data_IF_380814525233
#
_entry.id   IF_380814525233
#
_cell.length_a   1.000
_cell.length_b   1.000
_cell.length_c   1.000
_cell.angle_alpha   90.00
_cell.angle_beta   90.00
_cell.angle_gamma   90.00
#
_symmetry.space_group_name_H-M   'P 1'
#
loop_
_entity.id
_entity.type
_entity.pdbx_description
1 polymer ?
#
# COMPACT_ATOMS: atom_id res chain seq x y z
N UNK A 1 -58.37 58.75 -78.27
CA UNK A 1 -58.85 57.48 -77.21
C UNK A 1 -59.45 56.36 -78.13
N UNK A 2 -58.90 55.41 -78.60
CA UNK A 2 -59.38 54.36 -78.51
C UNK A 2 -60.02 53.66 -77.59
N UNK A 3 -61.49 53.76 -77.17
CA UNK A 3 -62.16 53.43 -76.28
C UNK A 3 -62.53 51.85 -75.68
N UNK A 4 -62.08 51.08 -74.90
CA UNK A 4 -62.24 49.63 -74.61
C UNK A 4 -63.32 48.98 -75.54
N UNK A 5 -62.61 48.36 -76.22
CA UNK A 5 -62.77 47.40 -77.70
C UNK A 5 -62.66 45.96 -76.16
N UNK A 6 -63.71 45.59 -75.54
CA UNK A 6 -64.18 44.31 -74.98
C UNK A 6 -64.06 43.30 -75.44
N UNK A 7 -63.75 43.12 -76.48
CA UNK A 7 -62.81 42.09 -77.11
C UNK A 7 -61.73 41.38 -77.03
N UNK A 8 -60.66 42.60 -77.05
CA UNK A 8 -59.45 42.04 -76.61
C UNK A 8 -59.30 41.93 -75.11
N UNK A 9 -59.83 41.82 -74.02
CA UNK A 9 -60.06 41.56 -72.67
C UNK A 9 -60.39 40.09 -72.36
N UNK A 10 -61.02 39.66 -73.01
CA UNK A 10 -61.45 38.02 -72.97
C UNK A 10 -60.42 37.60 -73.19
N UNK A 11 -59.39 37.39 -74.70
CA UNK A 11 -58.33 36.37 -74.95
C UNK A 11 -56.69 36.96 -74.01
N UNK A 12 -56.96 38.17 -73.24
CA UNK A 12 -55.86 38.59 -72.61
C UNK A 12 -55.73 37.89 -71.07
N UNK A 13 -57.36 37.78 -70.59
CA UNK A 13 -57.70 36.95 -69.57
C UNK A 13 -57.11 35.50 -69.48
N UNK A 14 -57.94 35.10 -70.81
CA UNK A 14 -57.39 33.83 -71.24
C UNK A 14 -56.17 33.51 -71.12
N UNK A 15 -54.80 34.04 -71.91
CA UNK A 15 -53.65 33.96 -71.62
C UNK A 15 -52.95 33.66 -70.33
N UNK A 16 -53.69 34.98 -69.39
CA UNK A 16 -52.69 35.36 -68.47
C UNK A 16 -53.34 34.32 -66.93
N UNK A 17 -54.27 33.47 -67.27
CA UNK A 17 -54.71 32.47 -66.40
C UNK A 17 -54.38 31.15 -66.81
N UNK A 18 -53.68 30.82 -68.16
CA UNK A 18 -53.02 29.88 -68.65
C UNK A 18 -51.80 29.95 -68.69
N UNK A 19 -50.76 31.25 -68.41
CA UNK A 19 -49.67 31.48 -67.99
C UNK A 19 -49.00 31.47 -66.37
N UNK A 20 -50.82 31.93 -65.61
CA UNK A 20 -50.74 31.56 -64.36
C UNK A 20 -50.72 30.18 -63.61
N UNK A 21 -51.94 29.05 -64.15
CA UNK A 21 -52.24 28.34 -64.10
C UNK A 21 -50.44 27.37 -64.03
N UNK A 22 -49.73 27.50 -65.40
CA UNK A 22 -48.85 26.99 -65.76
C UNK A 22 -47.65 27.62 -64.91
N UNK A 23 -47.24 28.70 -64.52
CA UNK A 23 -46.34 29.03 -63.39
C UNK A 23 -46.78 28.72 -61.98
N UNK A 24 -48.33 28.42 -61.51
CA UNK A 24 -48.32 27.76 -60.71
C UNK A 24 -48.15 25.97 -60.79
N UNK A 25 -48.21 25.15 -61.59
CA UNK A 25 -47.77 23.96 -62.03
C UNK A 25 -46.13 23.96 -61.79
N UNK A 26 -45.69 24.94 -62.69
CA UNK A 26 -44.27 24.81 -62.07
C UNK A 26 -43.52 25.10 -60.94
N UNK A 27 -43.75 25.94 -60.17
CA UNK A 27 -43.94 26.27 -58.85
C UNK A 27 -44.15 24.85 -57.76
N UNK A 28 -45.20 24.48 -58.20
CA UNK A 28 -45.78 23.48 -56.94
C UNK A 28 -44.97 22.06 -57.13
N UNK A 29 -44.42 21.93 -58.45
CA UNK A 29 -43.59 20.45 -59.08
C UNK A 29 -42.52 20.76 -58.92
N UNK A 30 -42.04 22.03 -58.78
CA UNK A 30 -40.07 22.52 -59.03
C UNK A 30 -40.03 22.69 -57.34
N UNK A 31 -40.82 24.36 -57.29
CA UNK A 31 -40.50 24.81 -55.72
C UNK A 31 -40.60 24.44 -54.80
N UNK A 32 -41.93 23.99 -54.26
CA UNK A 32 -42.62 23.27 -53.34
C UNK A 32 -41.34 22.31 -52.94
N UNK A 33 -41.30 21.06 -53.76
CA UNK A 33 -40.49 19.90 -53.59
C UNK A 33 -39.12 20.01 -53.19
N UNK A 34 -37.88 21.40 -53.79
CA UNK A 34 -37.04 21.43 -53.14
C UNK A 34 -36.68 22.29 -51.77
N UNK A 35 -37.56 23.19 -51.91
CA UNK A 35 -38.20 23.53 -49.86
C UNK A 35 -38.48 22.52 -49.07
N UNK A 36 -39.28 21.56 -49.18
CA UNK A 36 -39.20 20.75 -48.65
C UNK A 36 -38.00 19.65 -48.28
N UNK A 37 -37.14 19.20 -49.35
CA UNK A 37 -36.16 18.64 -49.18
C UNK A 37 -35.18 18.94 -48.29
N UNK A 38 -34.98 20.40 -48.35
CA UNK A 38 -33.58 20.94 -47.75
C UNK A 38 -34.53 20.96 -46.12
N UNK A 39 -35.93 21.45 -46.00
CA UNK A 39 -36.47 21.30 -44.54
C UNK A 39 -36.10 20.03 -43.99
N UNK A 40 -36.38 18.63 -44.75
CA UNK A 40 -36.06 17.33 -44.24
C UNK A 40 -34.62 16.63 -44.40
N UNK A 41 -33.99 17.57 -45.16
CA UNK A 41 -32.35 17.47 -44.52
C UNK A 41 -31.85 18.04 -43.32
N UNK A 42 -32.49 19.05 -43.29
CA UNK A 42 -32.08 19.75 -41.20
C UNK A 42 -32.78 19.24 -40.93
N UNK A 43 -34.62 18.72 -40.87
CA UNK A 43 -34.70 17.95 -39.48
C UNK A 43 -34.18 16.85 -39.79
N UNK A 44 -33.61 15.56 -40.53
CA UNK A 44 -32.88 14.49 -40.11
C UNK A 44 -32.04 14.70 -39.68
N UNK A 45 -30.84 15.74 -40.25
CA UNK A 45 -29.38 16.08 -39.70
C UNK A 45 -29.54 16.53 -38.28
N UNK A 46 -30.40 17.52 -37.72
CA UNK A 46 -31.02 17.64 -36.25
C UNK A 46 -31.24 16.84 -35.51
N UNK A 47 -32.41 15.80 -35.67
CA UNK A 47 -32.22 14.41 -35.19
C UNK A 47 -31.45 13.64 -34.81
N UNK A 48 -30.51 13.24 -36.00
CA UNK A 48 -28.69 12.49 -36.27
C UNK A 48 -27.92 13.14 -35.18
N UNK A 49 -28.03 14.77 -35.17
CA UNK A 49 -27.19 15.25 -34.27
C UNK A 49 -27.61 14.89 -32.81
N UNK A 50 -28.75 14.87 -32.51
CA UNK A 50 -29.40 15.11 -31.04
C UNK A 50 -29.31 13.74 -30.59
N UNK A 51 -29.46 12.78 -31.80
CA UNK A 51 -29.11 11.02 -31.30
C UNK A 51 -27.54 10.64 -31.21
N UNK A 52 -27.10 11.15 -31.61
CA UNK A 52 -25.81 10.86 -31.45
C UNK A 52 -24.87 11.83 -30.20
N UNK A 53 -25.39 13.31 -29.71
CA UNK A 53 -25.12 13.77 -28.50
C UNK A 53 -25.92 13.04 -27.32
N UNK A 54 -26.86 12.42 -27.54
CA UNK A 54 -27.54 11.48 -26.81
C UNK A 54 -26.93 10.10 -25.69
N UNK A 55 -26.29 9.33 -27.25
CA UNK A 55 -25.50 8.34 -27.28
C UNK A 55 -24.03 8.75 -26.66
N UNK A 56 -23.42 9.81 -27.04
CA UNK A 56 -22.13 10.13 -26.31
C UNK A 56 -22.16 10.31 -25.20
N UNK A 57 -23.29 10.72 -24.25
CA UNK A 57 -23.14 11.45 -23.29
C UNK A 57 -24.23 9.97 -22.26
N UNK A 58 -24.26 8.99 -22.73
CA UNK A 58 -24.67 7.91 -22.15
C UNK A 58 -23.62 6.98 -21.75
N UNK A 59 -23.05 7.25 -23.39
CA UNK A 59 -21.47 6.20 -23.31
C UNK A 59 -20.40 7.36 -22.53
N UNK A 60 -20.62 8.53 -22.01
CA UNK A 60 -19.31 9.33 -21.03
C UNK A 60 -20.05 8.67 -19.32
N UNK A 61 -21.25 9.17 -19.46
CA UNK A 61 -21.68 8.64 -18.13
C UNK A 61 -21.38 6.91 -17.47
N UNK A 62 -21.42 6.18 -18.52
CA UNK A 62 -21.04 4.87 -18.18
C UNK A 62 -19.64 5.02 -18.22
N UNK A 63 -18.57 5.20 -18.59
CA UNK A 63 -17.06 5.40 -19.03
C UNK A 63 -16.79 6.02 -17.03
N UNK A 64 -17.51 6.94 -16.67
CA UNK A 64 -17.63 7.74 -15.67
C UNK A 64 -18.00 6.76 -14.07
N UNK A 65 -18.80 6.46 -14.58
CA UNK A 65 -19.23 5.08 -13.51
C UNK A 65 -18.15 3.70 -13.35
N UNK A 66 -17.67 3.25 -14.53
CA UNK A 66 -16.50 2.56 -14.54
C UNK A 66 -15.30 3.16 -14.20
N UNK A 67 -15.01 4.13 -14.83
CA UNK A 67 -13.73 4.92 -14.02
C UNK A 67 -13.69 5.27 -12.27
N UNK A 68 -14.66 5.57 -11.75
CA UNK A 68 -15.09 6.20 -10.75
C UNK A 68 -15.14 4.13 -9.49
N UNK A 69 -15.69 3.20 -10.12
CA UNK A 69 -16.09 2.19 -9.70
C UNK A 69 -14.39 1.57 -9.44
N UNK A 70 -13.31 1.92 -10.57
CA UNK A 70 -11.99 1.06 -10.59
C UNK A 70 -11.10 2.06 -9.98
N UNK A 71 -11.32 3.62 -9.70
CA UNK A 71 -11.03 4.39 -8.76
C UNK A 71 -11.02 3.91 -7.16
N UNK A 72 -12.53 3.72 -6.67
CA UNK A 72 -12.76 3.09 -5.37
C UNK A 72 -12.21 1.49 -5.12
N UNK A 73 -12.39 0.54 -6.12
CA UNK A 73 -11.66 -0.32 -6.07
C UNK A 73 -10.03 -0.14 -5.87
N UNK A 74 -9.29 0.51 -6.60
CA UNK A 74 -8.11 0.45 -6.81
C UNK A 74 -7.85 1.18 -5.12
N UNK A 75 -8.25 2.22 -4.58
CA UNK A 75 -7.97 2.61 -3.21
C UNK A 75 -8.40 1.82 -2.16
N UNK A 76 -9.47 0.72 -2.43
CA UNK A 76 -9.37 -0.12 -1.68
C UNK A 76 -8.10 -1.58 -1.49
N UNK A 77 -8.10 -1.48 -2.31
CA UNK A 77 -6.64 -2.67 -2.81
C UNK A 77 -5.57 -2.17 -1.71
N UNK A 78 -5.55 -1.13 -2.38
CA UNK A 78 -4.26 0.13 -1.68
C UNK A 78 -4.10 0.12 -0.08
N UNK A 79 -5.22 0.24 0.62
CA UNK A 79 -5.12 0.60 1.76
C UNK A 79 -5.18 -1.21 2.37
N UNK A 80 -5.69 -2.03 1.73
CA UNK A 80 -5.90 -3.49 2.33
C UNK A 80 -4.41 -3.76 2.15
N UNK A 81 -3.35 -3.79 1.30
CA UNK A 81 -2.15 -4.10 0.69
C UNK A 81 -1.33 -3.27 2.02
N UNK A 82 -1.70 -2.25 2.17
CA UNK A 82 -1.04 -1.12 3.51
C UNK A 82 -1.12 -2.19 5.06
N UNK A 83 -2.47 -2.07 4.83
CA UNK A 83 -2.68 -2.77 6.04
C UNK A 83 -1.99 -4.31 6.59
N UNK A 84 -2.25 -5.34 5.70
CA UNK A 84 -1.37 -6.13 5.00
C UNK A 84 0.23 -6.33 5.58
N UNK A 85 0.36 -5.43 4.85
CA UNK A 85 2.25 -4.92 5.19
C UNK A 85 2.75 -4.37 6.93
N UNK A 86 1.59 -3.57 6.88
CA UNK A 86 1.84 -3.03 8.30
C UNK A 86 1.42 -3.98 9.47
N UNK A 87 0.75 -5.05 9.31
CA UNK A 87 0.71 -6.77 10.29
C UNK A 87 1.40 -8.01 9.71
N UNK A 88 2.28 -8.04 9.05
CA UNK A 88 3.19 -8.53 8.42
C UNK A 88 4.30 -8.29 9.51
N UNK A 89 4.87 -7.04 9.09
CA UNK A 89 6.12 -6.28 9.64
C UNK A 89 5.96 -6.32 10.99
N UNK A 90 4.74 -6.09 11.57
CA UNK A 90 4.43 -5.93 13.19
C UNK A 90 4.99 -7.50 13.62
N UNK A 91 4.17 -9.04 12.72
CA UNK A 91 4.65 -9.77 13.27
C UNK A 91 6.25 -10.47 13.48
N UNK A 92 6.73 -10.06 11.89
CA UNK A 92 7.86 -10.05 11.91
C UNK A 92 8.76 -9.54 12.97
N UNK A 93 8.45 -8.18 13.48
CA UNK A 93 9.21 -7.37 14.88
C UNK A 93 8.97 -7.97 15.93
N UNK A 94 7.84 -8.46 16.51
CA UNK A 94 7.56 -9.43 17.59
C UNK A 94 8.63 -10.72 17.14
N UNK A 95 8.52 -11.52 16.51
CA UNK A 95 8.88 -12.90 16.39
C UNK A 95 10.39 -12.52 15.94
N UNK A 96 11.12 -11.45 15.55
CA UNK A 96 12.45 -10.88 15.90
C UNK A 96 13.28 -10.61 17.36
N UNK A 97 12.51 -9.69 17.94
CA UNK A 97 12.29 -9.70 18.85
C UNK A 97 12.44 -10.99 20.32
N UNK A 98 11.39 -11.64 19.93
CA UNK A 98 11.43 -12.59 21.37
C UNK A 98 12.74 -13.62 20.44
N UNK A 99 13.25 -13.93 19.16
CA UNK A 99 14.17 -14.81 18.80
C UNK A 99 15.40 -13.99 20.03
N UNK A 100 15.77 -12.80 19.80
CA UNK A 100 16.90 -11.68 20.24
C UNK A 100 16.68 -12.60 21.58
N UNK A 101 15.48 -12.04 22.78
CA UNK A 101 15.64 -12.14 23.87
C UNK A 101 15.84 -13.77 24.35
N UNK A 102 15.81 -14.73 23.36
CA UNK A 102 16.51 -16.20 23.71
C UNK A 102 17.32 -16.27 23.70
N UNK A 103 17.91 -15.61 22.19
CA UNK A 103 19.75 -15.73 22.42
C UNK A 103 20.29 -14.87 23.59
N UNK A 104 19.99 -13.63 23.92
CA UNK A 104 20.26 -13.12 25.12
C UNK A 104 20.16 -13.39 26.45
N UNK A 105 19.18 -14.69 26.54
CA UNK A 105 18.98 -15.14 27.69
C UNK A 105 19.79 -16.13 27.87
N UNK A 106 20.36 -17.06 26.92
CA UNK A 106 20.64 -17.66 27.09
C UNK A 106 22.46 -18.06 26.86
N UNK A 107 22.82 -16.41 26.12
CA UNK A 107 24.04 -16.32 26.56
C UNK A 107 24.43 -15.44 27.57
N UNK A 108 23.45 -14.84 28.33
CA UNK A 108 23.25 -14.50 29.56
C UNK A 108 23.73 -15.71 30.52
N UNK A 109 23.22 -16.43 30.49
CA UNK A 109 23.09 -17.54 31.07
C UNK A 109 24.50 -18.35 31.02
N UNK A 110 25.42 -18.38 29.96
CA UNK A 110 26.30 -19.06 29.53
C UNK A 110 27.27 -18.30 30.35
N UNK A 111 27.07 -17.04 30.30
CA UNK A 111 28.11 -16.18 30.74
C UNK A 111 28.24 -16.25 32.11
N UNK A 112 27.16 -16.61 33.10
CA UNK A 112 27.16 -16.53 34.14
C UNK A 112 27.78 -18.06 34.85
N UNK A 113 27.65 -19.15 33.64
CA UNK A 113 28.40 -20.01 34.32
C UNK A 113 29.51 -20.19 33.93
N UNK A 114 30.11 -19.70 33.34
CA UNK A 114 31.85 -19.07 32.94
C UNK A 114 32.03 -18.36 33.85
N UNK A 115 31.61 -17.49 34.81
CA UNK A 115 31.91 -16.21 36.07
C UNK A 115 31.95 -17.31 37.21
N UNK A 116 31.07 -18.19 37.12
CA UNK A 116 31.43 -18.73 38.29
C UNK A 116 32.07 -20.26 38.42
N UNK A 117 32.65 -20.55 37.35
CA UNK A 117 34.02 -21.55 36.93
C UNK A 117 34.81 -21.24 37.30
N UNK A 118 35.33 -20.02 36.51
CA UNK A 118 36.42 -18.87 36.90
C UNK A 118 36.27 -18.74 37.93
N UNK A 119 35.30 -18.24 38.97
CA UNK A 119 35.41 -17.51 40.51
C UNK A 119 35.96 -19.41 41.06
N UNK A 120 35.30 -20.54 41.02
CA UNK A 120 35.79 -21.60 41.54
C UNK A 120 37.08 -21.59 41.42
N UNK A 121 37.54 -21.96 40.12
CA UNK A 121 38.92 -22.06 39.52
C UNK A 121 40.26 -20.95 40.41
N UNK A 122 39.65 -19.85 40.32
CA UNK A 122 40.26 -18.62 41.43
C UNK A 122 40.69 -18.93 42.73
N UNK A 123 39.84 -19.62 43.08
CA UNK A 123 39.54 -19.87 45.10
C UNK A 123 40.29 -20.98 44.94
N UNK A 124 40.16 -21.75 44.37
CA UNK A 124 41.50 -23.37 43.74
C UNK A 124 42.41 -23.06 44.01
N UNK A 125 43.41 -22.11 43.07
CA UNK A 125 44.17 -21.65 42.88
C UNK A 125 45.02 -20.69 44.51
N UNK A 126 43.97 -19.77 44.62
CA UNK A 126 44.63 -19.27 46.01
C UNK A 126 44.71 -19.73 47.23
N UNK A 127 43.99 -20.99 47.16
CA UNK A 127 43.91 -22.31 48.33
C UNK A 127 45.38 -23.30 47.93
N UNK A 128 45.40 -23.45 47.13
CA UNK A 128 47.08 -24.28 46.61
C UNK A 128 48.09 -22.88 47.54
N UNK A 129 48.09 -21.83 46.94
CA UNK A 129 49.28 -20.76 46.91
C UNK A 129 49.25 -20.18 48.32
N UNK A 130 47.78 -20.57 48.93
CA UNK A 130 47.89 -20.12 50.67
C UNK A 130 48.43 -21.54 51.63
N UNK A 131 48.06 -22.56 51.24
CA UNK A 131 48.87 -23.92 51.56
C UNK A 131 49.91 -24.01 50.94
N UNK A 132 50.95 -23.65 50.24
CA UNK A 132 51.80 -23.45 50.08
C UNK A 132 52.70 -22.34 51.19
N UNK A 133 52.70 -21.25 50.85
CA UNK A 133 53.09 -19.96 51.57
C UNK A 133 52.61 -20.39 53.61
N UNK A 134 51.45 -21.09 54.37
CA UNK A 134 51.42 -21.64 55.20
C UNK A 134 52.48 -22.49 55.80
N UNK A 135 52.50 -23.82 54.37
CA UNK A 135 53.62 -24.31 54.68
C UNK A 135 55.07 -24.05 54.80
N UNK A 136 55.21 -23.38 53.96
CA UNK A 136 56.91 -22.50 54.29
C UNK A 136 56.91 -21.70 55.11
N UNK A 137 56.35 -20.97 55.36
CA UNK A 137 56.03 -20.49 56.97
C UNK A 137 56.31 -21.24 58.21
N UNK A 138 55.28 -22.50 58.10
CA UNK A 138 55.33 -23.66 59.28
C UNK A 138 56.84 -24.34 59.52
N UNK A 139 57.43 -24.74 58.20
CA UNK A 139 58.73 -24.97 58.48
C UNK A 139 59.49 -24.40 58.99
N UNK A 140 59.46 -23.44 58.71
CA UNK A 140 60.70 -22.27 59.02
C UNK A 140 60.67 -22.24 59.96
N UNK A 141 59.00 -21.98 60.94
CA UNK A 141 58.95 -21.76 62.51
C UNK A 141 59.72 -22.92 63.52
N UNK A 142 59.27 -24.03 62.78
CA UNK A 142 59.38 -25.20 63.76
C UNK A 142 60.68 -26.09 63.36
N UNK A 143 61.66 -25.88 62.21
CA UNK A 143 63.05 -25.78 61.50
C UNK A 143 62.94 -27.46 61.92
N UNK A 144 61.54 -27.94 61.32
CA UNK A 144 60.98 -29.41 60.70
C UNK A 144 60.40 -29.40 59.80
N UNK A 145 60.07 -30.53 58.86
CA UNK A 145 59.24 -30.71 57.77
C UNK A 145 57.78 -30.92 58.11
N UNK A 146 56.84 -30.66 57.88
CA UNK A 146 55.79 -30.30 58.27
C UNK A 146 54.84 -31.14 57.08
N UNK A 147 53.90 -31.94 57.58
CA UNK A 147 52.83 -33.07 56.16
C UNK A 147 51.93 -31.86 55.64
N UNK A 148 52.07 -32.01 54.46
CA UNK A 148 51.46 -31.01 53.70
C UNK A 148 49.50 -31.02 53.66
N UNK A 149 49.38 -32.71 54.45
CA UNK A 149 47.71 -33.17 54.75
C UNK A 149 47.21 -32.41 55.53
N UNK A 150 48.48 -32.33 56.67
CA UNK A 150 47.41 -31.16 58.01
C UNK A 150 47.98 -29.64 57.57
N UNK A 151 48.73 -29.30 56.87
CA UNK A 151 48.75 -28.24 56.34
C UNK A 151 47.48 -27.67 55.70
N UNK A 152 47.08 -28.34 54.70
CA UNK A 152 46.12 -28.58 54.22
C UNK A 152 44.94 -28.52 55.00
N UNK A 153 44.33 -29.46 56.04
CA UNK A 153 43.54 -29.39 56.93
C UNK A 153 43.33 -28.34 57.54
N UNK A 154 44.61 -27.52 58.02
CA UNK A 154 44.06 -26.85 58.70
C UNK A 154 43.71 -25.22 57.97
N UNK A 155 44.10 -25.40 56.60
CA UNK A 155 43.52 -24.03 56.35
C UNK A 155 42.28 -24.18 55.38
N UNK A 156 41.82 -25.11 55.16
CA UNK A 156 40.60 -25.39 54.87
C UNK A 156 39.56 -25.27 56.11
N UNK A 157 39.78 -25.72 57.25
CA UNK A 157 38.95 -25.31 58.77
C UNK A 157 39.32 -23.48 58.90
N UNK A 158 40.52 -23.00 58.88
CA UNK A 158 40.88 -21.55 58.69
C UNK A 158 39.23 -20.69 57.48
N UNK A 159 39.09 -21.41 56.65
CA UNK A 159 38.21 -21.34 55.79
C UNK A 159 37.35 -21.32 55.93
N UNK A 160 37.00 -22.60 56.28
CA UNK A 160 35.49 -22.38 56.52
C UNK A 160 34.88 -21.42 57.84
N UNK A 161 35.56 -21.52 58.88
CA UNK A 161 35.70 -20.74 60.40
C UNK A 161 35.65 -19.10 59.85
N UNK A 162 36.12 -18.67 59.36
CA UNK A 162 36.11 -17.45 58.22
C UNK A 162 34.60 -17.05 57.67
N UNK A 163 34.06 -17.87 56.54
CA UNK A 163 32.88 -17.84 56.29
C UNK A 163 31.80 -18.12 56.96
N UNK A 164 31.93 -18.59 58.23
CA UNK A 164 30.70 -18.76 59.00
C UNK A 164 30.58 -17.83 60.01
N UNK A 165 31.57 -16.98 60.15
CA UNK A 165 31.92 -15.69 61.38
C UNK A 165 31.28 -14.41 60.70
N UNK A 166 31.10 -13.69 59.56
CA UNK A 166 30.29 -12.81 58.91
C UNK A 166 29.01 -13.52 58.23
#
# INVERSE_FOLDING_TARGET
MPQFWMEDFAPQMVWLVISFIALYLLMARVALPRVANVLETRHGRIADDLDQAAQLKAQAETVISEYEAALAEARAQAQATIAQAGAEAAAASEKRSAEVSEVLAAEAAAAAERVTAAKNDALTELRGVATELAQAAAERLIDSSVDTADVQAAVDTAIQQNASGS
#
